data_IF_609384991224
#
_entry.id   IF_609384991224
#
_cell.length_a   1.000
_cell.length_b   1.000
_cell.length_c   1.000
_cell.angle_alpha   90.00
_cell.angle_beta   90.00
_cell.angle_gamma   90.00
#
_symmetry.space_group_name_H-M   'P 1'
#
loop_
_entity.id
_entity.type
_entity.pdbx_description
1 polymer ?
#
# COMPACT_ATOMS: atom_id res chain seq x y z
N UNK A 1 16.15 30.74 -5.87
CA UNK A 1 16.46 30.65 -4.28
C UNK A 1 16.75 29.34 -3.84
N UNK A 2 17.71 28.39 -4.44
CA UNK A 2 18.16 26.97 -4.51
C UNK A 2 19.45 26.49 -4.64
N UNK A 3 20.47 27.85 -4.43
CA UNK A 3 21.69 27.11 -4.89
C UNK A 3 22.05 27.78 -3.33
N UNK A 4 22.02 28.69 -2.30
CA UNK A 4 22.13 29.68 -1.56
C UNK A 4 22.45 28.63 -0.34
N UNK A 5 21.76 27.49 -0.05
CA UNK A 5 21.11 26.87 0.97
C UNK A 5 22.63 25.48 0.85
N UNK A 6 22.94 25.03 -0.04
CA UNK A 6 23.50 23.93 -0.20
C UNK A 6 25.23 24.28 -0.25
N UNK A 7 25.46 25.53 -0.26
CA UNK A 7 26.50 26.39 -0.27
C UNK A 7 27.25 26.58 1.40
N UNK A 8 25.97 26.55 2.34
CA UNK A 8 26.36 26.85 3.98
C UNK A 8 26.72 25.68 4.55
N UNK A 9 25.83 24.55 4.24
CA UNK A 9 26.16 23.17 5.12
C UNK A 9 27.53 22.83 4.81
N UNK A 10 28.23 23.33 3.05
CA UNK A 10 29.80 22.43 3.66
C UNK A 10 30.56 23.60 3.94
N UNK A 11 30.47 24.39 4.67
CA UNK A 11 31.45 25.21 4.94
C UNK A 11 31.48 25.16 6.27
N UNK A 12 30.73 24.83 7.06
CA UNK A 12 30.64 24.15 8.59
C UNK A 12 31.25 23.05 9.02
N UNK A 13 31.29 22.23 8.04
CA UNK A 13 32.18 20.99 7.94
C UNK A 13 33.72 21.45 7.62
N UNK A 14 34.09 22.08 7.57
CA UNK A 14 35.58 22.42 7.04
C UNK A 14 36.21 23.39 8.28
N UNK A 15 35.63 24.14 9.01
CA UNK A 15 35.57 25.00 10.08
C UNK A 15 36.02 24.53 11.15
N UNK A 16 35.31 22.82 11.60
CA UNK A 16 35.87 22.50 12.88
C UNK A 16 36.85 21.63 13.00
N UNK A 17 37.41 21.40 12.18
CA UNK A 17 38.78 20.70 12.01
C UNK A 17 39.98 21.59 11.86
N UNK A 18 40.38 23.37 12.32
CA UNK A 18 41.86 23.34 12.19
C UNK A 18 41.53 24.81 13.98
N UNK A 19 40.83 24.23 14.60
CA UNK A 19 41.84 24.77 16.08
C UNK A 19 42.89 23.76 16.15
N UNK A 20 44.23 24.57 16.00
CA UNK A 20 45.39 23.97 16.26
C UNK A 20 45.44 23.96 17.71
N UNK A 21 45.34 23.35 18.30
CA UNK A 21 45.42 23.37 20.18
C UNK A 21 46.88 22.56 20.10
N UNK A 22 48.07 23.74 21.06
CA UNK A 22 49.26 23.22 20.66
C UNK A 22 49.67 22.60 22.26
N UNK A 23 49.05 21.18 22.04
CA UNK A 23 48.93 20.53 23.31
C UNK A 23 50.49 20.37 23.59
N UNK A 24 51.55 21.02 24.23
CA UNK A 24 52.76 20.15 25.34
C UNK A 24 52.40 18.69 25.45
N UNK A 25 53.68 18.00 24.90
CA UNK A 25 53.66 16.53 25.21
C UNK A 25 53.94 16.19 26.25
N UNK A 26 52.39 16.11 27.33
CA UNK A 26 52.33 15.26 28.30
C UNK A 26 52.74 13.85 27.98
N UNK A 27 53.50 13.11 28.21
CA UNK A 27 53.91 11.54 27.73
C UNK A 27 52.82 10.68 28.15
N UNK A 28 51.45 11.01 27.91
CA UNK A 28 49.94 9.86 28.51
C UNK A 28 50.69 8.64 27.46
N UNK A 29 51.42 7.94 29.01
CA UNK A 29 51.06 6.59 28.61
C UNK A 29 49.95 5.88 28.03
N UNK A 30 50.39 5.51 26.41
CA UNK A 30 49.51 4.57 26.05
C UNK A 30 48.41 3.49 27.24
N UNK A 31 47.48 3.59 28.22
CA UNK A 31 47.42 2.67 28.94
C UNK A 31 46.67 1.81 27.95
N UNK A 32 47.40 0.47 27.03
CA UNK A 32 46.77 -0.66 26.10
C UNK A 32 45.27 -0.81 27.24
N UNK A 33 44.24 -0.80 26.74
CA UNK A 33 43.05 -1.44 27.87
C UNK A 33 43.29 -2.64 27.69
N UNK A 34 43.36 -3.09 28.95
CA UNK A 34 43.29 -4.43 29.44
C UNK A 34 42.55 -5.45 28.31
N UNK A 35 43.24 -6.70 27.98
CA UNK A 35 42.38 -7.50 26.91
C UNK A 35 41.06 -7.92 27.13
N UNK A 36 40.64 -7.73 28.61
CA UNK A 36 39.21 -8.19 28.67
C UNK A 36 38.80 -6.99 28.79
N UNK A 37 38.81 -5.71 29.00
CA UNK A 37 38.16 -4.62 28.84
C UNK A 37 37.67 -4.48 27.56
N UNK A 38 38.32 -4.63 26.38
CA UNK A 38 38.43 -4.99 24.54
C UNK A 38 37.70 -5.94 24.38
N UNK A 39 37.79 -6.84 25.05
CA UNK A 39 36.47 -7.91 25.01
C UNK A 39 35.36 -7.80 25.27
N UNK A 40 35.11 -7.26 26.32
CA UNK A 40 33.61 -6.96 26.76
C UNK A 40 33.17 -5.52 25.80
N UNK A 41 33.89 -4.43 25.80
CA UNK A 41 33.37 -3.45 24.85
C UNK A 41 32.67 -4.10 23.65
N UNK A 42 33.59 -4.95 23.10
CA UNK A 42 33.62 -5.72 21.69
C UNK A 42 31.82 -7.11 21.61
N UNK A 43 32.18 -7.64 22.82
CA UNK A 43 30.69 -8.15 23.02
C UNK A 43 29.70 -6.87 23.18
N UNK A 44 29.63 -5.91 23.82
CA UNK A 44 28.46 -4.94 23.99
C UNK A 44 28.29 -4.07 22.43
N UNK A 45 29.04 -4.11 21.52
CA UNK A 45 28.66 -3.28 20.20
C UNK A 45 28.44 -4.74 19.40
N UNK A 46 28.46 -5.95 19.89
CA UNK A 46 28.07 -6.75 18.56
C UNK A 46 26.54 -7.34 19.40
N UNK A 47 26.26 -7.40 20.38
CA UNK A 47 24.71 -7.58 21.17
C UNK A 47 24.13 -5.99 20.26
N UNK A 48 24.45 -5.16 20.36
CA UNK A 48 23.93 -3.69 20.08
C UNK A 48 23.21 -3.75 18.63
N UNK A 49 24.11 -4.78 17.84
CA UNK A 49 24.38 -4.73 16.43
C UNK A 49 23.21 -5.75 15.90
N UNK A 50 23.17 -6.88 16.95
CA UNK A 50 22.09 -7.86 16.78
C UNK A 50 20.84 -7.69 17.23
N UNK A 51 20.65 -6.61 18.33
CA UNK A 51 19.38 -5.79 18.50
C UNK A 51 19.10 -5.02 17.34
N UNK A 52 19.52 -4.46 17.01
CA UNK A 52 19.45 -3.37 15.66
C UNK A 52 18.71 -4.47 14.46
N UNK A 53 19.58 -5.22 14.43
CA UNK A 53 19.42 -6.55 12.80
C UNK A 53 17.78 -7.21 13.67
N UNK A 54 17.33 -7.69 14.38
CA UNK A 54 16.12 -7.72 14.61
C UNK A 54 15.40 -6.72 14.63
N UNK A 55 15.47 -5.71 14.84
CA UNK A 55 14.31 -4.80 15.06
C UNK A 55 13.94 -4.60 13.50
N UNK A 56 15.40 -4.49 12.38
CA UNK A 56 15.33 -3.83 11.27
C UNK A 56 14.38 -4.81 10.69
N UNK A 57 14.81 -6.45 10.79
CA UNK A 57 13.68 -7.28 10.15
C UNK A 57 12.62 -7.25 10.64
N UNK A 58 12.13 -6.95 11.89
CA UNK A 58 10.91 -7.13 12.06
C UNK A 58 10.40 -5.90 11.65
N UNK A 59 10.68 -4.49 11.36
CA UNK A 59 10.23 -2.99 10.64
C UNK A 59 10.18 -3.67 9.04
N UNK A 60 11.39 -4.44 8.52
CA UNK A 60 11.14 -5.15 6.97
C UNK A 60 9.76 -5.77 7.02
N UNK A 61 9.52 -6.59 7.96
CA UNK A 61 8.30 -7.59 7.96
C UNK A 61 6.77 -6.98 8.15
N UNK A 62 6.68 -6.05 8.60
CA UNK A 62 5.61 -4.96 9.15
C UNK A 62 5.53 -4.42 7.87
N UNK A 63 6.50 -3.51 6.89
CA UNK A 63 6.51 -3.02 5.72
C UNK A 63 5.99 -3.97 4.63
N UNK A 64 6.57 -5.22 4.52
CA UNK A 64 6.14 -5.86 3.53
C UNK A 64 4.54 -6.42 3.15
N UNK A 65 4.15 -6.15 4.43
CA UNK A 65 2.57 -6.86 5.35
C UNK A 65 1.65 -5.21 4.43
N UNK A 66 2.30 -4.02 4.88
CA UNK A 66 1.69 -2.69 4.29
C UNK A 66 1.66 -2.59 3.03
N UNK A 67 2.55 -3.19 2.48
CA UNK A 67 3.05 -3.29 0.93
C UNK A 67 1.81 -4.49 0.17
N UNK A 68 2.12 -5.65 0.91
CA UNK A 68 1.17 -6.52 0.03
C UNK A 68 -0.84 -6.21 0.43
N UNK A 69 -0.94 -5.73 1.84
CA UNK A 69 -2.30 -5.04 1.33
C UNK A 69 -2.51 -3.94 0.36
N UNK A 70 -1.68 -2.98 0.02
CA UNK A 70 -1.80 -1.88 -0.85
C UNK A 70 -2.03 -2.73 -2.42
N UNK A 71 -1.21 -3.95 -2.52
CA UNK A 71 -1.51 -4.05 -3.47
C UNK A 71 -2.77 -4.89 -3.88
N UNK A 72 -3.54 -5.44 -2.73
CA UNK A 72 -4.72 -6.19 -2.27
C UNK A 72 -5.57 -5.12 -2.66
N UNK A 73 -5.20 -3.84 -2.30
CA UNK A 73 -6.78 -2.76 -1.94
C UNK A 73 -6.57 -2.55 -3.62
N UNK A 74 -5.55 -2.52 -4.41
CA UNK A 74 -5.45 -1.80 -5.25
C UNK A 74 -5.17 -2.79 -6.83
N UNK A 75 -5.73 -4.23 -6.19
CA UNK A 75 -6.26 -4.91 -7.79
C UNK A 75 -7.74 -5.06 -6.82
N UNK A 76 -8.00 -4.86 -6.63
CA UNK A 76 -9.65 -5.10 -6.07
C UNK A 76 -9.56 -6.57 -5.55
N UNK A 77 -8.58 -6.99 -4.98
CA UNK A 77 -8.14 -8.55 -4.19
C UNK A 77 -8.61 -8.75 -2.99
N UNK A 78 -9.64 -9.54 -2.58
CA UNK A 78 -9.78 -10.03 -1.13
C UNK A 78 -8.94 -11.30 -0.77
N UNK A 79 -8.50 -11.15 0.56
CA UNK A 79 -8.02 -12.51 0.51
C UNK A 79 -8.17 -12.96 2.18
N UNK A 80 -8.80 -14.16 2.18
CA UNK A 80 -8.89 -14.63 3.92
C UNK A 80 -7.96 -15.67 3.57
N UNK A 81 -6.95 -15.29 4.78
CA UNK A 81 -5.92 -16.58 4.81
C UNK A 81 -5.85 -17.68 5.42
N UNK A 82 -7.27 -17.65 5.86
CA UNK A 82 -7.68 -18.90 6.63
C UNK A 82 -9.42 -19.62 6.06
N UNK A 83 -8.78 -20.12 5.04
CA UNK A 83 -9.77 -21.11 4.36
C UNK A 83 -9.54 -22.95 4.72
N UNK A 84 -11.00 -23.10 5.68
CA UNK A 84 -10.65 -23.69 6.54
C UNK A 84 -10.77 -25.41 5.90
N UNK A 85 -10.86 -25.24 4.36
CA UNK A 85 -11.24 -26.42 3.61
C UNK A 85 -11.43 -26.31 2.24
N UNK A 86 -10.92 -26.89 0.88
CA UNK A 86 -10.49 -27.05 -0.07
C UNK A 86 -11.18 -26.81 -0.88
N UNK A 87 -12.93 -26.69 -0.52
CA UNK A 87 -14.17 -26.16 -0.90
C UNK A 87 -14.54 -24.99 -0.92
N UNK A 88 -13.43 -24.27 0.61
CA UNK A 88 -13.92 -22.88 0.89
C UNK A 88 -13.24 -21.62 -0.10
N UNK A 89 -13.81 -20.80 -0.48
CA UNK A 89 -13.16 -19.93 -1.28
C UNK A 89 -11.92 -18.97 -0.43
N UNK A 90 -10.78 -19.21 -0.38
CA UNK A 90 -9.89 -18.74 0.58
C UNK A 90 -9.57 -17.23 0.53
N UNK A 91 -10.46 -16.86 -1.14
CA UNK A 91 -10.43 -15.27 -1.06
C UNK A 91 -11.54 -14.51 -2.51
N UNK A 92 -11.53 -13.52 -2.92
CA UNK A 92 -12.07 -13.19 -4.01
C UNK A 92 -11.73 -11.65 -4.46
N UNK A 93 -12.24 -11.40 -5.39
CA UNK A 93 -12.26 -10.29 -6.44
C UNK A 93 -13.26 -9.56 -6.65
N UNK A 94 -13.48 -8.22 -7.08
CA UNK A 94 -14.80 -8.06 -7.93
C UNK A 94 -14.11 -7.17 -9.29
N UNK A 95 -15.25 -7.87 -10.33
CA UNK A 95 -14.85 -7.15 -11.47
C UNK A 95 -15.62 -6.58 -11.95
N UNK A 96 -15.28 -5.65 -12.22
CA UNK A 96 -16.65 -4.49 -13.23
C UNK A 96 -16.68 -4.57 -14.40
N UNK A 97 -17.90 -4.82 -15.37
CA UNK A 97 -18.10 -5.07 -16.73
C UNK A 97 -19.06 -4.51 -16.83
N UNK A 98 -18.33 -3.67 -18.31
CA UNK A 98 -19.35 -2.64 -18.85
C UNK A 98 -20.03 -3.51 -20.37
N UNK A 99 -21.14 -3.70 -20.78
CA UNK A 99 -21.41 -4.41 -21.89
C UNK A 99 -22.19 -2.91 -22.79
N UNK A 100 -21.83 -3.08 -23.84
CA UNK A 100 -22.50 -1.96 -24.84
C UNK A 100 -23.74 -2.73 -25.62
N UNK A 101 -25.18 -2.36 -25.43
CA UNK A 101 -26.24 -3.06 -26.51
C UNK A 101 -26.83 -1.48 -27.26
N UNK A 102 -26.54 -1.60 -28.34
CA UNK A 102 -26.69 -0.86 -29.55
C UNK A 102 -26.05 0.61 -29.21
N UNK A 103 -27.03 1.36 -28.03
CA UNK A 103 -26.50 2.55 -27.46
C UNK A 103 -26.39 2.68 -26.03
N UNK A 104 -26.34 1.79 -25.63
CA UNK A 104 -26.88 1.93 -24.04
C UNK A 104 -25.74 1.18 -23.59
N UNK A 105 -24.83 1.16 -22.14
CA UNK A 105 -23.92 0.73 -21.42
C UNK A 105 -25.09 0.24 -20.38
N UNK A 106 -25.03 -1.27 -19.98
CA UNK A 106 -25.04 -1.56 -18.68
C UNK A 106 -23.66 -2.23 -17.90
N UNK A 107 -23.93 -1.85 -16.35
CA UNK A 107 -22.72 -1.95 -15.66
C UNK A 107 -23.05 -3.63 -14.85
N UNK A 108 -22.34 -4.32 -14.74
CA UNK A 108 -22.27 -5.27 -13.99
C UNK A 108 -21.11 -5.79 -12.94
N UNK A 109 -21.49 -6.02 -11.70
CA UNK A 109 -20.44 -6.43 -10.75
C UNK A 109 -20.40 -7.99 -10.18
N UNK A 110 -19.22 -8.34 -11.05
CA UNK A 110 -18.88 -10.28 -11.03
C UNK A 110 -18.55 -10.10 -9.10
N UNK A 111 -18.55 -11.20 -8.50
CA UNK A 111 -17.49 -11.69 -7.68
C UNK A 111 -16.77 -13.41 -8.04
N UNK A 112 -15.48 -12.51 -8.58
CA UNK A 112 -14.77 -13.82 -8.54
C UNK A 112 -13.73 -14.24 -7.60
N UNK A 113 -14.21 -15.85 -6.97
CA UNK A 113 -13.91 -16.35 -6.05
C UNK A 113 -12.43 -17.16 -6.18
N UNK A 114 -12.12 -17.17 -5.58
CA UNK A 114 -10.37 -18.47 -5.66
C UNK A 114 -10.10 -19.33 -4.72
N UNK A 115 -9.89 -20.11 -5.15
CA UNK A 115 -9.55 -21.95 -4.48
C UNK A 115 -8.53 -22.39 -4.50
N UNK A 116 -8.33 -23.09 -3.66
CA UNK A 116 -6.85 -24.10 -3.99
C UNK A 116 -6.46 -24.07 -5.20
N UNK A 117 -5.16 -24.52 -5.58
CA UNK A 117 -4.36 -24.70 -6.41
C UNK A 117 -4.44 -23.54 -7.69
N UNK A 118 -5.10 -22.28 -7.26
CA UNK A 118 -5.47 -21.08 -8.05
C UNK A 118 -6.23 -21.67 -9.48
N UNK A 119 -7.07 -21.58 -8.85
CA UNK A 119 -8.35 -22.03 -9.68
C UNK A 119 -9.16 -20.89 -9.00
N UNK A 120 -9.94 -20.46 -10.35
CA UNK A 120 -11.17 -19.32 -10.01
C UNK A 120 -12.36 -19.31 -10.59
N UNK A 121 -13.53 -19.22 -9.79
CA UNK A 121 -15.40 -19.74 -10.62
C UNK A 121 -16.03 -18.13 -10.35
N UNK A 122 -16.71 -17.71 -10.76
CA UNK A 122 -17.66 -16.53 -10.68
C UNK A 122 -18.69 -16.76 -9.33
N UNK A 123 -18.51 -16.32 -8.37
CA UNK A 123 -19.62 -16.85 -6.96
C UNK A 123 -21.06 -16.04 -7.51
N UNK A 124 -20.94 -14.97 -8.17
CA UNK A 124 -21.86 -14.22 -8.60
C UNK A 124 -21.96 -12.76 -9.80
N UNK A 125 -22.93 -12.82 -10.37
CA UNK A 125 -22.75 -11.10 -11.20
C UNK A 125 -24.44 -11.06 -11.06
N UNK A 126 -24.33 -9.27 -10.99
CA UNK A 126 -25.46 -8.36 -10.33
C UNK A 126 -25.38 -7.30 -11.52
N UNK A 127 -26.76 -7.31 -12.17
CA UNK A 127 -26.48 -5.96 -13.42
C UNK A 127 -26.89 -4.76 -11.93
N UNK A 128 -26.14 -3.82 -12.13
CA UNK A 128 -26.39 -2.72 -11.14
C UNK A 128 -27.15 -1.97 -12.32
N UNK A 129 -28.32 -1.71 -11.24
CA UNK A 129 -29.26 -0.71 -12.23
C UNK A 129 -29.07 1.29 -11.92
N UNK A 130 -27.96 1.35 -12.51
CA UNK A 130 -27.47 2.65 -12.85
C UNK A 130 -28.62 3.83 -12.58
N UNK A 131 -29.47 3.90 -13.53
CA UNK A 131 -30.85 4.50 -14.02
C UNK A 131 -31.36 5.06 -12.71
N UNK A 132 -31.44 4.09 -11.52
CA UNK A 132 -32.14 4.01 -10.18
C UNK A 132 -31.15 4.67 -9.45
N UNK A 133 -29.77 3.70 -9.32
CA UNK A 133 -29.15 4.59 -8.10
C UNK A 133 -28.64 6.07 -8.49
N UNK A 134 -28.75 6.58 -9.89
CA UNK A 134 -27.92 7.46 -9.59
C UNK A 134 -29.05 8.81 -10.20
N UNK A 135 -30.15 7.99 -10.49
CA UNK A 135 -31.57 8.72 -11.16
C UNK A 135 -31.30 9.38 -12.73
N UNK A 136 -31.01 8.49 -13.33
CA UNK A 136 -30.20 9.43 -14.27
C UNK A 136 -31.18 8.20 -15.55
N UNK A 137 -31.43 9.18 -16.74
CA UNK A 137 -32.04 8.13 -17.70
C UNK A 137 -31.38 7.52 -18.70
N UNK A 138 -31.54 5.88 -19.50
CA UNK A 138 -30.83 5.18 -20.20
C UNK A 138 -30.11 5.33 -21.20
N UNK A 139 -30.13 6.79 -21.66
CA UNK A 139 -29.67 7.17 -22.79
C UNK A 139 -28.30 7.96 -22.38
N UNK A 140 -28.46 8.47 -21.08
CA UNK A 140 -27.26 9.36 -19.99
C UNK A 140 -26.33 7.86 -19.51
N UNK A 141 -26.80 6.66 -19.81
CA UNK A 141 -25.74 5.49 -19.71
C UNK A 141 -24.55 5.50 -20.98
N UNK A 142 -25.14 5.61 -21.84
CA UNK A 142 -24.02 5.96 -23.01
C UNK A 142 -22.45 6.45 -23.08
N UNK A 143 -22.37 7.16 -22.12
CA UNK A 143 -21.31 7.95 -21.51
C UNK A 143 -20.33 7.26 -20.37
N UNK A 144 -21.54 5.95 -20.07
CA UNK A 144 -20.69 5.46 -18.52
C UNK A 144 -19.28 4.88 -18.82
N UNK A 145 -18.60 5.58 -17.70
CA UNK A 145 -16.96 4.68 -18.10
C UNK A 145 -16.46 4.59 -16.56
N UNK A 146 -15.49 3.00 -16.41
CA UNK A 146 -15.03 2.88 -15.44
C UNK A 146 -13.92 4.09 -15.28
N UNK A 147 -13.31 4.35 -14.42
CA UNK A 147 -12.42 5.00 -13.98
C UNK A 147 -11.12 4.31 -13.39
N UNK A 148 -11.65 4.06 -12.04
CA UNK A 148 -10.87 3.23 -11.37
C UNK A 148 -11.24 2.56 -9.88
N UNK A 149 -10.40 1.25 -9.44
CA UNK A 149 -10.50 1.24 -7.94
C UNK A 149 -10.50 2.32 -7.09
N UNK A 150 -11.35 2.40 -6.17
CA UNK A 150 -10.59 3.84 -5.10
C UNK A 150 -9.98 2.38 -3.55
N UNK A 151 -10.95 1.63 -3.58
CA UNK A 151 -10.50 -0.22 -2.32
C UNK A 151 -11.13 -1.68 -3.08
N UNK A 152 -11.05 -2.49 -2.63
CA UNK A 152 -12.14 -3.60 -2.79
C UNK A 152 -13.36 -3.59 -3.00
N UNK A 153 -13.85 -3.23 -2.38
CA UNK A 153 -15.17 -2.26 -2.06
C UNK A 153 -15.75 -1.25 -2.29
N UNK A 154 -14.41 -0.45 -3.39
CA UNK A 154 -15.16 0.58 -3.53
C UNK A 154 -14.51 0.97 -5.24
N UNK A 155 -15.80 1.50 -5.97
CA UNK A 155 -15.10 2.20 -7.43
C UNK A 155 -15.68 2.97 -7.89
N UNK A 156 -15.09 3.63 -8.68
CA UNK A 156 -15.50 5.30 -9.33
C UNK A 156 -15.45 5.03 -10.71
N UNK A 157 -17.05 5.41 -10.90
CA UNK A 157 -17.35 5.65 -12.45
C UNK A 157 -17.88 7.50 -12.50
N UNK A 158 -17.71 7.48 -14.45
CA UNK A 158 -17.78 8.30 -14.93
C UNK A 158 -19.44 8.41 -15.82
N UNK A 159 -20.63 8.95 -16.03
CA UNK A 159 -21.82 9.15 -16.46
C UNK A 159 -22.03 10.48 -16.69
N UNK A 160 -21.74 10.58 -17.96
CA UNK A 160 -22.48 12.46 -18.93
C UNK A 160 -21.55 13.57 -18.21
N UNK A 161 -20.12 13.05 -17.77
CA UNK A 161 -19.04 13.75 -17.53
C UNK A 161 -19.05 13.77 -15.68
N UNK A 162 -20.50 13.32 -14.60
CA UNK A 162 -20.22 13.05 -13.25
C UNK A 162 -19.74 12.50 -13.38
N UNK A 163 -19.05 12.42 -12.01
CA UNK A 163 -17.76 11.32 -11.44
C UNK A 163 -18.63 10.59 -9.90
N UNK A 164 -19.32 9.14 -10.39
CA UNK A 164 -19.61 8.54 -8.40
C UNK A 164 -18.37 8.03 -8.23
N UNK A 165 -18.77 7.36 -6.70
CA UNK A 165 -18.28 6.77 -6.48
C UNK A 165 -18.99 5.66 -5.47
N UNK A 166 -19.07 4.34 -6.02
CA UNK A 166 -19.84 3.14 -6.27
C UNK A 166 -19.18 2.36 -4.77
N UNK A 167 -20.12 1.96 -3.73
CA UNK A 167 -19.66 1.27 -2.76
C UNK A 167 -20.36 -0.14 -3.14
N UNK A 168 -19.87 -1.12 -2.56
CA UNK A 168 -20.24 -2.26 -2.73
C UNK A 168 -20.24 -3.19 -1.08
N UNK A 169 -21.40 -3.16 -0.86
CA UNK A 169 -22.32 -3.98 0.35
C UNK A 169 -22.27 -4.89 0.15
N UNK A 170 -22.58 -5.95 -0.82
CA UNK A 170 -22.29 -6.95 -1.08
C UNK A 170 -22.32 -7.74 -2.28
N UNK A 171 -22.63 -9.15 -2.65
CA UNK A 171 -22.11 -8.78 -4.24
C UNK A 171 -23.60 -8.49 -5.18
N UNK A 172 -24.61 -8.50 -4.40
CA UNK A 172 -25.69 -8.29 -5.08
C UNK A 172 -26.52 -6.75 -4.69
N UNK A 173 -26.00 -5.96 -4.31
CA UNK A 173 -26.25 -4.54 -3.54
C UNK A 173 -25.21 -3.34 -3.85
N UNK A 174 -25.21 -2.72 -4.31
CA UNK A 174 -24.57 -1.58 -4.33
C UNK A 174 -25.11 -0.03 -3.72
N UNK A 175 -24.29 0.89 -3.46
CA UNK A 175 -24.70 2.29 -2.84
C UNK A 175 -23.70 3.29 -3.32
N UNK A 176 -24.30 4.44 -3.67
CA UNK A 176 -23.82 5.71 -4.11
C UNK A 176 -23.07 6.21 -3.22
N UNK A 177 -21.71 6.48 -2.59
CA UNK A 177 -21.29 7.64 -2.09
C UNK A 177 -21.12 8.93 -2.55
N UNK A 178 -22.43 9.68 -2.21
CA UNK A 178 -21.51 10.80 -3.21
C UNK A 178 -21.20 11.82 -1.96
N UNK A 179 -20.30 12.35 -1.96
CA UNK A 179 -19.47 13.39 -0.91
C UNK A 179 -19.98 14.81 -1.93
N UNK A 180 -21.01 14.88 -2.08
CA UNK A 180 -20.85 16.84 -2.87
C UNK A 180 -19.87 17.39 -1.81
#
# INVERSE_FOLDING_TARGET
>A
MQYLFKLILLTSFILSFNSCNKVSPSRKKLTKLNPVEQLDSLRLTLNNLLKTNDSLKTELQRWKREFNSLIEASSGEFTDTEAKDDNEAYGFTYRIEIYLSEIYKSLYLTKVESYGEGSQRIGSTFKINLEKELNISPEETNDLKFIKWNSPAEFKISVNKKTSIIQIINPQKVEIIDKN
#
